data_IF_790993562288
#
_entry.id   IF_790993562288
#
_cell.length_a   1.000
_cell.length_b   1.000
_cell.length_c   1.000
_cell.angle_alpha   90.00
_cell.angle_beta   90.00
_cell.angle_gamma   90.00
#
_symmetry.space_group_name_H-M   'P 1'
#
loop_
_entity.id
_entity.type
_entity.pdbx_description
1 polymer ?
#
# COMPACT_ATOMS: atom_id res chain seq x y z
N UNK A 1 14.74 -34.50 -34.34
CA UNK A 1 14.35 -32.93 -35.42
C UNK A 1 16.02 -33.15 -36.11
N UNK A 2 15.89 -32.85 -37.28
CA UNK A 2 16.92 -32.67 -38.05
C UNK A 2 16.56 -31.47 -39.30
N UNK A 3 17.40 -30.74 -39.22
CA UNK A 3 17.40 -29.80 -40.42
C UNK A 3 17.68 -29.98 -41.39
N UNK A 4 16.75 -29.84 -42.20
CA UNK A 4 16.71 -29.87 -44.08
C UNK A 4 17.50 -28.58 -44.27
N UNK A 5 17.88 -28.76 -45.66
CA UNK A 5 18.62 -27.86 -46.23
C UNK A 5 17.91 -26.68 -46.52
N UNK A 6 16.66 -26.18 -46.26
CA UNK A 6 16.01 -25.57 -46.66
C UNK A 6 15.62 -24.40 -45.29
N UNK A 7 16.18 -24.57 -44.52
CA UNK A 7 15.87 -23.28 -43.57
C UNK A 7 14.70 -23.60 -42.68
N UNK A 8 14.22 -25.18 -42.91
CA UNK A 8 12.68 -25.27 -42.16
C UNK A 8 13.04 -26.44 -41.30
N UNK A 9 12.15 -26.30 -39.81
CA UNK A 9 11.91 -27.24 -39.15
C UNK A 9 10.95 -28.16 -39.36
N UNK A 10 11.22 -29.05 -39.50
CA UNK A 10 10.26 -30.25 -39.64
C UNK A 10 9.95 -31.31 -38.51
N UNK A 11 8.44 -31.21 -37.78
CA UNK A 11 7.77 -32.36 -36.53
C UNK A 11 7.69 -33.26 -37.45
N UNK A 12 7.86 -34.47 -36.94
CA UNK A 12 7.47 -35.72 -37.44
C UNK A 12 6.17 -36.37 -35.87
N UNK A 13 5.15 -37.11 -36.56
CA UNK A 13 4.40 -37.01 -35.63
C UNK A 13 4.34 -37.87 -34.13
N UNK A 14 5.50 -38.46 -34.67
CA UNK A 14 5.90 -39.16 -33.55
C UNK A 14 6.65 -38.67 -32.31
N UNK A 15 6.67 -37.05 -32.46
CA UNK A 15 7.34 -36.26 -31.47
C UNK A 15 6.37 -35.40 -30.76
N UNK A 16 5.13 -35.60 -31.35
CA UNK A 16 3.90 -35.07 -30.85
C UNK A 16 2.79 -35.83 -29.72
N UNK A 17 2.44 -35.08 -28.52
CA UNK A 17 1.36 -35.77 -27.69
C UNK A 17 0.04 -35.96 -28.69
N UNK A 18 -0.23 -37.32 -28.48
CA UNK A 18 -1.50 -37.61 -29.12
C UNK A 18 -3.02 -36.98 -29.49
N UNK A 19 -2.53 -35.80 -29.08
CA UNK A 19 -4.25 -34.86 -28.91
C UNK A 19 -4.01 -33.45 -30.03
N UNK A 20 -2.73 -33.48 -31.11
CA UNK A 20 -3.11 -32.73 -32.24
C UNK A 20 -2.16 -32.99 -33.28
N UNK A 21 -3.13 -33.89 -33.64
CA UNK A 21 -3.09 -33.83 -35.64
C UNK A 21 -3.50 -33.44 -36.26
N UNK A 22 -2.54 -32.85 -36.62
CA UNK A 22 -2.25 -32.90 -38.46
C UNK A 22 -0.74 -33.28 -38.73
N UNK A 23 -0.84 -34.24 -39.87
CA UNK A 23 0.45 -35.28 -40.35
C UNK A 23 1.73 -34.38 -40.68
N UNK A 24 1.80 -32.88 -40.21
CA UNK A 24 2.81 -32.37 -40.14
C UNK A 24 2.89 -31.13 -39.58
N UNK A 25 3.83 -30.22 -38.74
CA UNK A 25 3.81 -28.99 -38.78
C UNK A 25 5.15 -28.50 -39.13
N UNK A 26 5.19 -27.47 -39.90
CA UNK A 26 6.22 -26.73 -40.98
C UNK A 26 6.08 -25.27 -40.11
N UNK A 27 7.31 -24.82 -39.33
CA UNK A 27 7.56 -23.81 -39.00
C UNK A 27 8.93 -23.06 -40.04
N UNK A 28 8.59 -21.94 -40.27
CA UNK A 28 10.05 -21.43 -40.91
C UNK A 28 10.67 -20.67 -40.08
N UNK A 29 11.96 -20.35 -40.21
CA UNK A 29 13.08 -19.74 -39.11
C UNK A 29 12.25 -18.22 -39.30
N UNK A 30 11.73 -18.11 -40.50
CA UNK A 30 11.03 -16.06 -40.55
C UNK A 30 10.23 -16.15 -39.36
N UNK A 31 9.62 -17.35 -39.02
CA UNK A 31 8.30 -16.90 -38.49
C UNK A 31 9.06 -16.65 -36.64
N UNK A 32 10.11 -17.08 -36.80
CA UNK A 32 10.79 -16.91 -35.40
C UNK A 32 11.26 -15.54 -35.05
N UNK A 33 11.17 -14.51 -35.95
CA UNK A 33 11.51 -13.34 -35.47
C UNK A 33 10.68 -12.53 -34.40
N UNK A 34 9.31 -12.70 -34.79
CA UNK A 34 8.16 -12.04 -34.33
C UNK A 34 7.53 -13.17 -32.75
N UNK A 35 8.33 -13.90 -32.67
CA UNK A 35 7.63 -14.55 -31.58
C UNK A 35 8.59 -14.06 -30.27
N UNK A 36 7.66 -13.02 -29.55
CA UNK A 36 8.13 -12.67 -28.41
C UNK A 36 8.71 -13.94 -27.43
N UNK A 37 10.21 -13.84 -27.06
CA UNK A 37 10.78 -15.24 -25.83
C UNK A 37 9.73 -15.38 -25.44
N UNK A 38 8.49 -16.62 -25.57
CA UNK A 38 7.47 -17.13 -24.22
C UNK A 38 8.58 -17.65 -22.96
N UNK A 39 8.25 -16.85 -21.91
CA UNK A 39 8.97 -16.88 -20.74
C UNK A 39 9.14 -18.60 -20.27
N UNK A 40 10.70 -18.55 -20.69
CA UNK A 40 10.87 -20.06 -20.36
C UNK A 40 11.00 -20.12 -18.58
N UNK A 41 10.27 -21.16 -18.83
CA UNK A 41 9.87 -21.95 -17.47
C UNK A 41 10.26 -22.94 -17.30
N UNK A 42 11.90 -22.97 -16.75
CA UNK A 42 13.08 -23.75 -16.14
C UNK A 42 12.61 -24.84 -15.79
N UNK A 43 12.30 -25.80 -16.39
CA UNK A 43 12.03 -27.64 -16.07
C UNK A 43 13.41 -28.42 -16.72
N UNK A 44 14.81 -27.38 -17.19
CA UNK A 44 15.88 -28.50 -17.82
C UNK A 44 17.20 -27.69 -16.95
N UNK A 45 17.96 -28.77 -15.95
CA UNK A 45 19.25 -28.12 -16.07
C UNK A 45 20.07 -27.05 -16.61
N UNK A 46 20.23 -26.19 -15.73
CA UNK A 46 20.88 -24.98 -16.43
C UNK A 46 21.63 -25.05 -15.22
N UNK A 47 23.18 -24.56 -15.42
CA UNK A 47 24.03 -23.98 -14.16
C UNK A 47 24.33 -22.65 -13.51
N UNK A 48 24.57 -22.05 -12.86
CA UNK A 48 24.14 -20.84 -12.34
C UNK A 48 24.04 -19.93 -12.96
N UNK A 49 23.03 -19.24 -13.86
CA UNK A 49 22.79 -18.15 -14.28
C UNK A 49 22.02 -17.03 -13.45
N UNK A 50 22.72 -16.05 -12.92
CA UNK A 50 21.77 -14.89 -12.34
C UNK A 50 20.99 -14.21 -13.16
N UNK A 51 19.90 -14.50 -12.54
CA UNK A 51 18.88 -13.80 -13.31
C UNK A 51 18.10 -13.36 -12.53
N UNK A 52 18.44 -11.75 -12.34
CA UNK A 52 18.09 -10.64 -12.55
C UNK A 52 16.48 -10.27 -13.20
N UNK A 53 16.13 -10.78 -13.18
CA UNK A 53 14.64 -10.74 -14.35
C UNK A 53 14.47 -9.17 -14.48
N UNK A 54 14.30 -8.72 -15.80
CA UNK A 54 14.52 -7.39 -15.97
C UNK A 54 13.53 -6.88 -15.75
N UNK A 55 12.49 -6.17 -14.38
CA UNK A 55 11.46 -5.44 -14.83
C UNK A 55 11.30 -4.52 -15.76
N UNK A 56 10.28 -5.67 -16.65
CA UNK A 56 9.58 -5.01 -17.99
C UNK A 56 9.33 -3.33 -17.66
N UNK A 57 10.16 -2.51 -18.61
CA UNK A 57 9.69 -1.41 -18.85
C UNK A 57 8.13 -1.08 -18.95
N UNK A 58 7.29 -0.97 -17.96
CA UNK A 58 5.90 -0.62 -18.06
C UNK A 58 5.09 -0.98 -17.06
N UNK A 59 5.29 -1.56 -15.78
CA UNK A 59 4.75 -1.73 -14.59
C UNK A 59 4.37 0.00 -14.08
N UNK A 60 2.70 0.08 -14.13
CA UNK A 60 1.86 1.39 -13.73
C UNK A 60 2.98 2.02 -12.22
N UNK A 61 3.35 3.28 -12.42
CA UNK A 61 4.00 4.06 -11.17
C UNK A 61 3.43 3.35 -10.12
N UNK A 62 1.78 3.95 -9.67
CA UNK A 62 0.61 3.45 -8.45
C UNK A 62 0.96 2.50 -8.32
N UNK A 63 1.57 1.56 -8.66
CA UNK A 63 1.96 -0.41 -8.06
C UNK A 63 3.10 -0.11 -7.65
N UNK A 64 4.05 0.36 -7.76
CA UNK A 64 5.56 0.47 -7.34
C UNK A 64 5.57 0.99 -6.06
N UNK A 65 4.82 2.16 -6.09
CA UNK A 65 5.02 3.49 -5.25
C UNK A 65 4.23 3.10 -3.86
N UNK A 66 4.64 2.56 -2.53
CA UNK A 66 3.83 2.51 -1.35
C UNK A 66 3.43 3.98 -1.08
N UNK A 67 4.53 5.38 -1.25
CA UNK A 67 3.99 6.57 -0.98
C UNK A 67 2.80 7.45 -1.88
N UNK A 68 2.82 7.00 -3.36
CA UNK A 68 1.92 7.52 -3.90
C UNK A 68 1.28 6.98 -3.84
N UNK A 69 0.80 5.65 -3.89
CA UNK A 69 -0.50 5.26 -3.22
C UNK A 69 -1.37 5.63 -1.91
N UNK A 70 -0.55 5.87 -0.62
CA UNK A 70 -1.02 6.37 0.19
C UNK A 70 -1.29 8.14 0.05
N UNK A 71 -0.55 8.73 -1.28
CA UNK A 71 -1.06 10.41 -1.58
C UNK A 71 -2.43 10.22 -2.16
N UNK A 72 -2.23 9.12 -2.88
CA UNK A 72 -3.90 8.85 -3.70
C UNK A 72 -4.84 8.70 -3.26
N UNK A 73 -4.49 7.77 -2.05
CA UNK A 73 -5.49 7.37 -1.24
C UNK A 73 -5.95 8.44 -0.07
N UNK A 74 -4.96 9.12 0.24
CA UNK A 74 -5.89 10.19 1.34
C UNK A 74 -6.54 11.22 0.42
N UNK A 75 -6.00 11.56 -0.86
CA UNK A 75 -6.27 12.94 -1.98
C UNK A 75 -7.98 12.46 -2.33
N UNK A 76 -8.38 11.20 -2.29
CA UNK A 76 -9.62 10.83 -2.46
C UNK A 76 -10.55 10.43 -1.17
N UNK A 77 -10.03 10.19 0.12
CA UNK A 77 -10.56 10.30 1.16
C UNK A 77 -11.12 11.81 1.44
N UNK A 78 -10.14 12.60 1.04
CA UNK A 78 -10.06 13.86 1.27
C UNK A 78 -11.07 14.69 0.43
N UNK A 79 -11.24 14.14 -0.54
CA UNK A 79 -11.92 14.61 -1.94
C UNK A 79 -13.08 14.16 -1.25
N UNK A 80 -13.50 12.83 -0.83
CA UNK A 80 -15.12 12.22 -0.61
C UNK A 80 -15.40 13.38 0.99
N UNK A 81 -14.31 13.43 1.84
CA UNK A 81 -15.09 14.02 2.78
C UNK A 81 -14.80 15.70 2.50
N UNK A 82 -14.45 16.42 1.44
CA UNK A 82 -14.86 17.43 1.17
C UNK A 82 -16.37 17.87 0.69
N UNK A 83 -16.67 16.44 0.03
CA UNK A 83 -18.18 16.71 -1.08
C UNK A 83 -19.12 16.34 0.32
N UNK A 84 -19.06 15.36 1.17
CA UNK A 84 -20.26 15.01 2.26
C UNK A 84 -20.14 16.15 3.37
N UNK A 85 -19.10 17.03 3.66
CA UNK A 85 -18.84 18.13 4.91
C UNK A 85 -19.34 19.30 4.21
N UNK A 86 -19.07 19.48 2.54
CA UNK A 86 -19.66 20.77 1.99
C UNK A 86 -21.30 20.38 1.66
N UNK A 87 -21.89 19.11 1.51
CA UNK A 87 -23.78 19.36 1.78
C UNK A 87 -24.39 19.48 3.32
N UNK A 88 -22.87 19.06 4.53
CA UNK A 88 -23.79 19.20 5.61
C UNK A 88 -23.12 20.39 6.10
N UNK A 89 -22.22 21.06 5.75
CA UNK A 89 -21.48 22.36 6.85
C UNK A 89 -20.78 23.48 5.90
N UNK A 90 -21.47 23.30 4.47
CA UNK A 90 -21.07 24.49 4.03
C UNK A 90 -21.62 25.71 4.11
N UNK A 91 -21.51 27.19 3.24
CA UNK A 91 -21.28 28.23 3.49
C UNK A 91 -23.24 28.79 3.88
N UNK A 92 -23.09 29.49 5.08
CA UNK A 92 -24.13 30.01 5.95
C UNK A 92 -25.24 28.79 6.56
N UNK A 93 -24.44 27.29 6.65
CA UNK A 93 -25.41 26.37 7.20
C UNK A 93 -25.07 25.59 8.60
N UNK A 94 -23.76 26.60 8.97
CA UNK A 94 -24.11 26.63 10.47
C UNK A 94 -24.79 27.09 11.78
N UNK A 95 -25.53 26.39 12.63
CA UNK A 95 -26.82 26.91 13.08
C UNK A 95 -26.55 27.36 14.78
N UNK A 96 -24.65 26.84 14.61
CA UNK A 96 -24.57 26.75 16.46
C UNK A 96 -24.29 28.17 17.23
N UNK A 97 -24.98 28.12 18.16
CA UNK A 97 -25.05 29.83 18.88
C UNK A 97 -24.49 29.66 20.63
N UNK A 98 -23.99 28.21 20.76
CA UNK A 98 -23.70 28.24 22.00
C UNK A 98 -21.94 27.57 21.91
N UNK A 99 -21.23 28.47 22.60
CA UNK A 99 -19.48 27.25 22.61
C UNK A 99 -19.60 25.93 22.49
N UNK A 100 -20.48 24.91 23.30
CA UNK A 100 -20.74 23.48 23.16
C UNK A 100 -21.65 23.24 21.92
N UNK A 101 -22.00 23.85 20.94
CA UNK A 101 -22.60 23.62 20.05
C UNK A 101 -21.65 23.28 18.98
N UNK A 102 -20.97 24.44 18.74
CA UNK A 102 -19.72 24.94 17.78
C UNK A 102 -18.67 23.52 18.13
N UNK A 103 -18.16 22.78 18.97
CA UNK A 103 -17.88 22.10 19.83
C UNK A 103 -18.47 20.80 19.05
N UNK A 104 -19.35 20.75 19.27
CA UNK A 104 -20.08 19.22 18.77
C UNK A 104 -20.05 19.30 17.30
N UNK A 105 -20.18 20.44 16.48
CA UNK A 105 -20.29 20.87 15.05
C UNK A 105 -19.04 20.14 14.30
N UNK A 106 -17.84 20.94 15.05
CA UNK A 106 -16.57 20.65 14.91
C UNK A 106 -16.09 19.19 15.17
N UNK A 107 -16.86 18.38 16.01
CA UNK A 107 -16.35 17.11 16.38
C UNK A 107 -17.02 16.13 14.86
N UNK A 108 -18.31 16.64 14.40
CA UNK A 108 -19.34 16.12 13.83
C UNK A 108 -18.33 16.13 12.37
N UNK A 109 -18.04 17.10 12.12
CA UNK A 109 -17.55 17.28 10.80
C UNK A 109 -16.00 16.86 10.46
N UNK A 110 -15.15 16.90 11.75
CA UNK A 110 -13.71 16.41 12.00
C UNK A 110 -14.07 14.91 11.86
N UNK A 111 -14.80 13.92 12.57
CA UNK A 111 -15.45 12.78 12.46
C UNK A 111 -15.71 12.40 11.01
N UNK A 112 -16.26 13.39 10.24
CA UNK A 112 -16.56 12.76 8.73
C UNK A 112 -15.43 12.30 8.37
N UNK A 113 -14.26 13.53 8.32
CA UNK A 113 -13.32 13.56 7.91
C UNK A 113 -12.21 12.12 8.07
N UNK A 114 -12.13 12.53 9.67
CA UNK A 114 -11.12 11.52 9.47
C UNK A 114 -11.77 10.08 9.23
N UNK A 115 -13.14 9.52 9.14
CA UNK A 115 -13.38 8.20 9.07
C UNK A 115 -13.54 8.08 7.41
N UNK A 116 -13.75 9.44 6.56
CA UNK A 116 -13.68 8.97 4.97
C UNK A 116 -12.18 9.18 4.48
N UNK A 117 -11.35 10.01 5.05
CA UNK A 117 -10.15 9.70 4.83
C UNK A 117 -8.98 8.42 5.50
N UNK A 118 -9.52 8.15 6.82
CA UNK A 118 -9.10 6.50 7.53
C UNK A 118 -9.84 5.84 6.31
N UNK A 119 -10.82 5.78 5.80
CA UNK A 119 -11.69 4.22 4.97
C UNK A 119 -10.33 4.11 3.75
N UNK A 120 -10.38 5.25 3.14
CA UNK A 120 -9.50 5.38 1.86
C UNK A 120 -8.15 4.70 1.82
N UNK A 121 -8.12 5.24 3.03
CA UNK A 121 -6.67 4.86 3.50
C UNK A 121 -6.16 3.18 3.81
N UNK A 122 -7.07 2.59 4.79
CA UNK A 122 -6.95 1.77 5.31
C UNK A 122 -8.04 0.74 3.86
N UNK A 123 -8.35 1.12 2.94
CA UNK A 123 -8.74 -0.12 1.46
C UNK A 123 -8.30 -0.20 0.80
N UNK A 124 -7.24 1.23 0.65
CA UNK A 124 -6.00 1.48 -0.58
C UNK A 124 -5.64 0.25 -0.92
N UNK A 125 -5.00 -0.76 0.15
CA UNK A 125 -4.24 -2.28 -0.02
C UNK A 125 -5.16 -3.16 -1.03
N UNK A 126 -6.55 -2.89 -0.32
CA UNK A 126 -7.41 -4.33 -1.22
C UNK A 126 -7.63 -3.42 -2.35
N UNK A 127 -7.46 -2.27 -2.85
CA UNK A 127 -8.47 -1.81 -3.52
C UNK A 127 -7.26 -2.20 -4.99
N UNK A 128 -5.92 -1.91 -4.44
CA UNK A 128 -4.72 -1.89 -5.60
C UNK A 128 -4.71 -3.08 -5.94
N UNK A 129 -4.55 -4.05 -5.00
CA UNK A 129 -4.13 -5.46 -5.11
C UNK A 129 -5.72 -6.08 -6.06
N UNK A 130 -6.30 -5.21 -6.38
CA UNK A 130 -8.20 -5.63 -6.53
C UNK A 130 -8.44 -6.98 -5.83
N UNK A 131 -8.51 -6.98 -4.20
CA UNK A 131 -9.43 -7.90 -3.33
C UNK A 131 -10.18 -7.16 -2.36
N UNK A 132 -11.21 -7.50 -2.94
CA UNK A 132 -12.54 -6.80 -2.28
C UNK A 132 -12.88 -6.85 -0.90
N UNK A 133 -12.70 -8.33 -0.48
CA UNK A 133 -12.71 -8.43 1.19
C UNK A 133 -11.80 -7.81 1.93
N UNK A 134 -10.47 -6.99 1.24
CA UNK A 134 -9.08 -6.94 2.21
C UNK A 134 -9.75 -5.40 1.88
N UNK A 135 -10.30 -4.88 0.98
CA UNK A 135 -10.27 -3.62 0.90
C UNK A 135 -11.49 -3.13 2.15
N UNK A 136 -12.39 -4.08 1.73
CA UNK A 136 -13.90 -3.70 3.02
C UNK A 136 -13.21 -3.70 4.20
N UNK A 137 -12.64 -4.47 4.64
CA UNK A 137 -12.67 -4.95 5.91
C UNK A 137 -11.26 -3.39 6.70
N UNK A 138 -10.58 -3.19 5.74
CA UNK A 138 -9.51 -2.49 6.02
C UNK A 138 -9.85 -1.16 6.04
N UNK A 139 -10.70 -0.63 4.91
CA UNK A 139 -11.44 0.42 5.06
C UNK A 139 -12.71 0.57 6.20
N UNK A 140 -13.31 -0.15 6.32
CA UNK A 140 -14.21 -0.14 7.63
C UNK A 140 -13.83 -0.37 8.98
N UNK A 141 -12.56 -1.19 9.25
CA UNK A 141 -11.88 -0.80 10.61
C UNK A 141 -11.26 0.81 10.70
N UNK A 142 -10.53 1.10 9.33
CA UNK A 142 -10.53 2.74 9.46
C UNK A 142 -11.12 3.50 9.50
N UNK A 143 -12.76 3.74 8.79
CA UNK A 143 -13.58 4.12 9.01
C UNK A 143 -14.12 4.92 10.36
N UNK A 144 -13.83 3.40 10.71
CA UNK A 144 -14.80 3.38 12.64
C UNK A 144 -13.72 4.09 13.15
N UNK A 145 -12.41 4.13 13.56
CA UNK A 145 -11.42 4.44 14.07
C UNK A 145 -11.28 6.19 13.71
N UNK A 146 -10.95 6.12 12.42
CA UNK A 146 -10.87 7.26 11.97
C UNK A 146 -11.82 8.56 12.49
N UNK A 147 -12.95 7.68 12.25
CA UNK A 147 -14.68 9.10 12.83
C UNK A 147 -14.95 8.86 14.19
N UNK A 148 -14.49 8.08 15.02
CA UNK A 148 -14.51 8.72 16.66
C UNK A 148 -13.14 8.82 16.70
N UNK A 149 -12.28 8.90 16.32
CA UNK A 149 -10.96 9.85 16.45
C UNK A 149 -11.17 11.21 15.93
N UNK A 150 -11.72 11.19 15.08
CA UNK A 150 -12.06 13.16 14.38
C UNK A 150 -12.85 13.16 15.26
N UNK A 151 -14.14 12.57 15.98
CA UNK A 151 -15.17 13.03 16.63
C UNK A 151 -14.10 14.05 18.23
N UNK A 152 -13.27 12.87 18.82
CA UNK A 152 -12.24 13.22 19.80
C UNK A 152 -11.08 14.51 19.37
N UNK A 153 -10.71 14.49 18.51
CA UNK A 153 -9.68 14.92 17.68
C UNK A 153 -10.21 16.22 17.10
N UNK A 154 -11.49 16.64 16.76
CA UNK A 154 -12.11 17.42 16.35
C UNK A 154 -12.71 18.64 17.43
N UNK A 155 -13.41 18.01 19.02
CA UNK A 155 -13.63 18.42 19.62
C UNK A 155 -12.35 19.16 20.77
N UNK A 156 -11.35 18.40 20.98
CA UNK A 156 -9.92 18.76 21.28
C UNK A 156 -9.49 20.04 20.62
N UNK A 157 -9.48 19.53 19.50
CA UNK A 157 -9.03 21.03 18.37
C UNK A 157 -9.55 21.84 18.39
N UNK A 158 -10.94 22.04 18.33
CA UNK A 158 -11.59 23.14 18.66
C UNK A 158 -11.95 23.46 19.94
N UNK A 159 -11.38 22.87 21.12
CA UNK A 159 -11.11 23.37 22.56
C UNK A 159 -9.92 23.94 22.64
N UNK A 160 -8.63 23.58 22.04
CA UNK A 160 -7.03 23.73 21.72
C UNK A 160 -7.47 25.45 21.35
N UNK A 161 -8.38 25.49 20.01
CA UNK A 161 -8.66 26.65 19.32
C UNK A 161 -9.23 27.62 20.44
N UNK A 162 -10.39 27.52 20.68
CA UNK A 162 -11.11 28.31 21.67
C UNK A 162 -10.03 29.15 22.84
N UNK A 163 -9.24 28.25 23.40
CA UNK A 163 -8.39 28.29 24.52
C UNK A 163 -6.97 29.38 24.02
N UNK A 164 -6.68 29.08 23.09
CA UNK A 164 -5.35 29.83 22.46
C UNK A 164 -5.14 30.58 21.77
N UNK A 165 -6.45 30.52 20.79
CA UNK A 165 -6.73 31.11 19.46
C UNK A 165 -8.01 31.88 19.19
N UNK A 166 -8.90 31.71 20.07
CA UNK A 166 -10.37 32.47 19.87
C UNK A 166 -10.40 33.93 21.12
N UNK A 167 -9.35 34.08 21.51
CA UNK A 167 -9.68 34.88 22.32
C UNK A 167 -9.40 36.69 21.90
N UNK A 168 -10.11 37.40 21.79
CA UNK A 168 -10.28 38.96 21.60
C UNK A 168 -8.53 39.23 21.76
N UNK A 169 -8.00 39.90 21.04
CA UNK A 169 -6.35 40.56 21.09
C UNK A 169 -5.50 39.21 20.71
N UNK A 170 -6.27 37.98 20.36
CA UNK A 170 -5.22 36.74 19.89
C UNK A 170 -4.18 37.10 18.60
N UNK A 171 -3.08 36.80 18.45
CA UNK A 171 -2.32 37.12 17.55
C UNK A 171 -2.86 36.22 16.23
N UNK A 172 -2.77 36.49 14.84
CA UNK A 172 -2.94 35.39 13.68
C UNK A 172 -1.88 34.09 13.48
N UNK A 173 -0.96 34.63 14.63
CA UNK A 173 -0.14 33.17 14.19
C UNK A 173 -0.60 32.05 15.49
N UNK A 174 -0.82 33.17 16.62
CA UNK A 174 -1.38 31.62 17.76
C UNK A 174 -3.06 30.97 16.75
N UNK A 175 -3.60 31.56 16.19
CA UNK A 175 -4.72 30.53 15.54
C UNK A 175 -4.58 30.02 14.89
N UNK A 176 -3.32 30.73 14.09
CA UNK A 176 -3.06 29.29 12.95
C UNK A 176 -2.40 28.56 13.70
N UNK A 177 -1.47 28.44 14.50
CA UNK A 177 -0.94 27.29 15.52
C UNK A 177 -1.70 26.62 16.02
N UNK A 178 -2.87 26.76 16.89
CA UNK A 178 -4.00 26.09 17.84
C UNK A 178 -4.73 25.55 16.22
N UNK A 179 -5.16 25.77 15.59
CA UNK A 179 -5.54 25.22 14.51
C UNK A 179 -4.97 23.94 13.57
N UNK A 180 -3.33 24.05 13.53
CA UNK A 180 -2.62 22.90 12.94
C UNK A 180 -2.36 22.07 14.08
N UNK A 181 -2.22 22.48 15.52
CA UNK A 181 -2.10 21.20 16.33
C UNK A 181 -3.62 20.41 16.27
N UNK A 182 -4.86 20.84 16.27
CA UNK A 182 -6.40 20.50 16.29
C UNK A 182 -5.71 19.70 14.68
N UNK A 183 -5.77 19.63 13.38
CA UNK A 183 -5.42 18.92 12.76
C UNK A 183 -4.48 17.82 12.69
N UNK A 184 -3.37 18.20 13.24
CA UNK A 184 -2.09 16.76 14.08
C UNK A 184 -2.98 16.10 14.57
N UNK A 185 -4.10 16.25 15.47
CA UNK A 185 -4.65 15.21 16.65
C UNK A 185 -5.82 14.52 15.51
N UNK A 186 -6.23 14.89 14.73
CA UNK A 186 -7.26 14.44 13.82
C UNK A 186 -6.25 13.31 12.86
N UNK A 187 -5.28 13.83 12.02
CA UNK A 187 -4.09 13.18 11.38
C UNK A 187 -3.92 11.81 12.28
N UNK A 188 -3.29 11.77 13.77
CA UNK A 188 -2.94 11.10 14.46
C UNK A 188 -4.21 9.77 13.87
N UNK A 189 -5.34 10.39 14.49
CA UNK A 189 -6.26 9.06 14.60
C UNK A 189 -6.67 8.71 13.15
N UNK A 190 -6.71 9.70 12.08
CA UNK A 190 -6.60 8.56 10.58
C UNK A 190 -5.77 7.80 10.53
N UNK A 191 -4.52 7.91 10.96
CA UNK A 191 -2.98 7.09 10.93
C UNK A 191 -3.31 6.03 11.72
N UNK A 192 -3.64 6.05 12.55
CA UNK A 192 -4.26 4.89 14.01
C UNK A 192 -5.25 4.29 12.81
N UNK A 193 -6.19 4.44 12.26
CA UNK A 193 -7.28 3.78 11.52
C UNK A 193 -6.33 2.77 10.48
N UNK A 194 -5.70 3.23 9.82
CA UNK A 194 -4.92 2.74 8.92
C UNK A 194 -3.94 1.44 9.56
N UNK A 195 -3.21 1.96 10.29
CA UNK A 195 -2.48 0.78 11.44
C UNK A 195 -3.01 -0.17 11.78
N UNK A 196 -4.19 0.02 12.49
CA UNK A 196 -5.05 -0.75 13.15
C UNK A 196 -5.73 -1.48 12.32
N UNK A 197 -6.04 -1.65 10.59
CA UNK A 197 -6.66 -2.01 9.94
C UNK A 197 -5.47 -2.87 9.26
N UNK A 198 -4.12 -3.08 9.35
CA UNK A 198 -2.79 -4.06 9.12
C UNK A 198 -2.41 -4.80 10.12
N UNK A 199 -3.26 -5.10 11.67
CA UNK A 199 -2.98 -5.74 12.65
C UNK A 199 -1.52 -5.77 13.17
N UNK A 200 -0.82 -4.74 12.72
CA UNK A 200 0.49 -4.52 13.60
C UNK A 200 1.16 -3.42 14.17
N UNK A 201 1.58 -3.61 15.14
CA UNK A 201 1.99 -2.84 15.97
C UNK A 201 2.60 -1.60 15.40
N UNK A 202 3.91 -2.63 14.48
CA UNK A 202 5.03 -1.38 13.82
C UNK A 202 4.33 -0.39 12.81
N UNK A 203 3.15 -0.84 12.21
CA UNK A 203 2.25 -0.17 11.30
C UNK A 203 1.64 0.81 11.84
N UNK A 204 0.73 0.42 13.25
CA UNK A 204 0.23 1.39 14.00
C UNK A 204 1.37 2.79 14.24
N UNK A 205 2.40 2.34 14.88
CA UNK A 205 3.31 3.41 15.65
C UNK A 205 3.61 4.26 14.17
N UNK A 206 3.50 3.95 12.80
CA UNK A 206 3.95 4.35 11.53
C UNK A 206 2.65 4.91 11.14
N UNK A 207 2.11 4.58 11.21
CA UNK A 207 0.73 5.53 10.94
C UNK A 207 0.17 6.59 12.08
N UNK A 208 0.28 6.58 13.37
CA UNK A 208 0.14 7.57 14.28
C UNK A 208 1.19 8.52 14.11
N UNK A 209 2.98 8.59 13.79
CA UNK A 209 3.69 9.14 13.44
C UNK A 209 3.48 10.11 12.02
N UNK A 210 3.17 9.61 11.08
CA UNK A 210 2.76 9.72 9.53
C UNK A 210 1.81 10.67 9.29
N UNK A 211 0.68 9.99 10.51
CA UNK A 211 -0.34 10.58 10.77
C UNK A 211 -0.85 12.39 11.26
N UNK A 212 -0.11 11.89 12.26
CA UNK A 212 0.37 13.80 12.82
C UNK A 212 1.44 14.57 12.22
N UNK A 213 2.29 14.05 11.79
CA UNK A 213 2.84 14.79 11.03
C UNK A 213 2.01 15.51 9.51
N UNK A 214 1.61 14.82 8.77
CA UNK A 214 0.37 14.97 7.87
C UNK A 214 -0.93 15.93 7.90
N UNK A 215 -0.81 15.60 9.34
CA UNK A 215 -2.47 16.31 9.71
C UNK A 215 -1.88 17.76 10.12
N UNK A 216 -0.54 17.66 10.58
CA UNK A 216 0.08 19.15 11.23
C UNK A 216 0.71 19.85 9.99
N UNK A 217 1.20 19.60 8.58
CA UNK A 217 1.41 20.20 7.33
C UNK A 217 0.01 20.08 6.86
N UNK A 218 -0.77 19.77 6.70
CA UNK A 218 -2.37 19.86 6.10
C UNK A 218 -2.89 20.80 6.61
N UNK A 219 -2.64 20.91 7.89
CA UNK A 219 -3.13 21.91 8.63
C UNK A 219 -2.89 23.71 8.24
N UNK A 220 -1.34 23.49 8.30
CA UNK A 220 -0.90 24.65 8.13
C UNK A 220 -0.93 25.16 6.34
N UNK A 221 -1.02 24.01 5.82
CA UNK A 221 -1.84 24.10 4.29
C UNK A 221 -2.93 24.85 4.07
N UNK A 222 -4.09 24.25 4.67
CA UNK A 222 -5.23 24.92 5.09
C UNK A 222 -5.55 26.27 5.23
N UNK A 223 -4.42 26.47 5.94
CA UNK A 223 -4.76 28.34 6.51
C UNK A 223 -3.80 29.04 5.15
N UNK A 224 -3.14 28.22 4.95
CA UNK A 224 -2.16 28.96 3.51
C UNK A 224 -2.87 28.86 2.35
N UNK A 225 -3.85 28.38 1.67
CA UNK A 225 -5.11 28.03 1.09
C UNK A 225 -5.89 29.29 1.22
N UNK A 226 -6.29 28.81 2.53
CA UNK A 226 -7.67 30.00 2.71
C UNK A 226 -6.98 31.42 2.83
N UNK A 227 -5.81 31.81 3.21
CA UNK A 227 -5.35 33.17 3.11
C UNK A 227 -5.10 33.22 1.59
N UNK A 228 -4.76 32.79 0.49
CA UNK A 228 -4.65 33.12 -0.94
C UNK A 228 -5.67 33.71 -1.62
N UNK A 229 -6.99 32.18 -0.84
CA UNK A 229 -8.24 32.83 -2.04
C UNK A 229 -9.28 33.30 -1.09
N UNK A 230 -10.15 33.63 -1.77
CA UNK A 230 -11.44 34.11 -1.56
C UNK A 230 -12.48 33.41 -0.92
N UNK A 231 -11.86 32.19 0.09
CA UNK A 231 -13.08 31.48 0.47
C UNK A 231 -13.79 30.96 -0.20
N UNK A 232 -15.00 30.15 0.51
CA UNK A 232 -16.09 29.50 -0.07
C UNK A 232 -15.90 27.88 -0.14
N UNK A 233 -16.37 27.07 -1.33
CA UNK A 233 -16.04 25.96 -1.09
C UNK A 233 -15.04 25.27 -2.20
N UNK A 234 -14.81 26.14 -3.04
CA UNK A 234 -13.39 25.78 -3.74
C UNK A 234 -12.04 25.75 -2.75
N UNK A 235 -12.19 26.74 -1.73
CA UNK A 235 -10.69 26.44 -1.22
C UNK A 235 -10.88 25.80 -0.32
N UNK A 236 -12.16 24.87 0.34
CA UNK A 236 -12.22 23.91 1.29
C UNK A 236 -11.67 22.72 0.52
N UNK A 237 -12.53 22.71 -0.89
CA UNK A 237 -12.18 21.75 -1.60
C UNK A 237 -10.30 21.43 -2.05
N UNK A 238 -10.01 22.41 -2.20
CA UNK A 238 -8.15 22.21 -2.46
C UNK A 238 -7.71 22.06 -0.91
N UNK A 239 -8.24 22.50 0.15
CA UNK A 239 -7.48 22.15 1.35
C UNK A 239 -7.64 21.12 1.92
N UNK A 240 -8.50 20.93 1.72
CA UNK A 240 -8.95 18.94 2.73
C UNK A 240 -8.52 18.26 1.76
N UNK A 241 -8.73 18.18 -0.03
CA UNK A 241 -7.86 17.48 -0.44
C UNK A 241 -6.53 16.99 -0.58
N UNK A 242 -5.69 18.38 -0.19
CA UNK A 242 -4.15 18.71 -0.43
C UNK A 242 -4.36 17.87 0.94
N UNK A 243 -4.93 18.13 2.22
CA UNK A 243 -5.01 17.17 3.32
C UNK A 243 -4.54 16.14 3.81
N UNK A 244 -5.29 15.58 2.64
CA UNK A 244 -5.45 14.06 2.98
C UNK A 244 -4.46 13.69 1.97
N UNK A 245 -4.07 14.12 1.17
CA UNK A 245 -2.66 13.84 0.38
C UNK A 245 -1.65 14.27 1.19
N UNK A 246 -1.45 15.00 1.95
CA UNK A 246 -0.75 15.05 3.00
C UNK A 246 0.10 14.25 3.96
N UNK A 247 -1.76 13.71 4.64
CA UNK A 247 -1.71 12.57 5.57
C UNK A 247 -1.12 11.54 5.07
N UNK A 248 -1.72 11.17 3.43
CA UNK A 248 -1.52 9.95 2.96
C UNK A 248 -0.01 9.79 2.76
N UNK A 249 1.16 11.00 2.34
CA UNK A 249 2.05 10.92 1.60
C UNK A 249 3.31 10.87 3.30
N UNK A 250 2.63 11.39 4.08
CA UNK A 250 3.49 11.50 5.30
C UNK A 250 3.52 9.96 6.08
N UNK A 251 2.57 8.97 6.41
CA UNK A 251 2.00 8.41 6.67
C UNK A 251 2.77 7.44 5.58
N UNK A 252 2.79 6.81 4.47
CA UNK A 252 4.41 6.45 3.25
C UNK A 252 5.38 6.82 3.57
N UNK A 253 5.66 7.56 3.20
CA UNK A 253 6.97 8.27 3.48
C UNK A 253 7.58 7.85 4.96
N UNK A 254 6.86 7.62 6.22
CA UNK A 254 7.68 7.39 7.48
C UNK A 254 7.44 5.57 7.01
N UNK A 255 6.23 4.98 6.87
CA UNK A 255 6.66 3.39 6.58
C UNK A 255 7.72 3.33 5.28
N UNK A 256 8.25 3.71 4.55
CA UNK A 256 9.69 3.65 3.80
C UNK A 256 10.64 4.00 4.32
N UNK A 257 10.65 5.41 5.02
CA UNK A 257 12.21 5.77 6.07
C UNK A 257 11.85 4.44 6.92
N UNK A 258 10.93 3.34 7.50
CA UNK A 258 10.99 2.42 8.60
C UNK A 258 11.01 1.00 8.38
N UNK A 259 11.01 0.65 7.55
CA UNK A 259 11.10 -0.59 6.37
C UNK A 259 12.24 -0.88 7.07
N UNK A 260 12.40 -2.17 7.78
CA UNK A 260 13.06 -3.19 7.74
C UNK A 260 13.66 -4.01 6.67
N UNK A 261 12.37 -4.83 5.94
CA UNK A 261 12.83 -5.89 5.16
C UNK A 261 11.15 -5.67 4.65
N UNK A 262 11.09 -6.59 2.88
CA UNK A 262 10.02 -6.31 1.82
C UNK A 262 10.33 -7.43 0.84
N UNK A 263 9.30 -7.39 0.37
CA UNK A 263 8.95 -8.59 -0.75
C UNK A 263 8.30 -7.95 -1.98
N UNK A 264 9.65 -7.46 -2.84
CA UNK A 264 8.77 -7.11 -4.15
C UNK A 264 8.83 -8.18 -5.34
N UNK A 265 7.59 -8.12 -5.95
CA UNK A 265 7.12 -8.83 -6.39
C UNK A 265 8.09 -8.59 -8.30
N UNK A 266 8.85 -9.41 -8.26
CA UNK A 266 9.68 -9.57 -9.85
C UNK A 266 8.48 -10.25 -10.78
N UNK A 267 7.81 -11.14 -11.15
CA UNK A 267 6.88 -11.84 -12.22
C UNK A 267 5.61 -12.13 -11.67
N UNK A 268 4.79 -12.18 -12.37
CA UNK A 268 3.44 -12.41 -11.84
C UNK A 268 2.65 -11.17 -12.07
N UNK A 269 1.14 -11.38 -11.60
CA UNK A 269 -0.32 -10.03 -11.96
C UNK A 269 0.25 -8.84 -11.25
N UNK A 270 1.20 -9.14 -10.09
CA UNK A 270 1.17 -7.60 -9.51
C UNK A 270 2.59 -6.92 -9.57
N UNK A 271 3.54 -7.58 -10.46
CA UNK A 271 4.86 -7.06 -10.71
C UNK A 271 5.39 -5.83 -10.57
N UNK A 272 6.30 -5.71 -10.45
CA UNK A 272 6.69 -4.04 -9.13
C UNK A 272 6.37 -3.76 -8.05
N UNK A 273 5.14 -4.29 -7.80
CA UNK A 273 4.31 -4.02 -5.83
C UNK A 273 5.65 -4.75 -4.89
N UNK A 274 5.50 -3.40 -3.88
CA UNK A 274 6.34 -4.23 -2.98
C UNK A 274 5.03 -3.97 -1.57
N UNK A 275 5.62 -4.95 -1.14
CA UNK A 275 5.04 -5.51 0.31
C UNK A 275 5.97 -5.14 1.28
N UNK A 276 5.70 -4.39 2.12
CA UNK A 276 6.41 -4.08 3.94
C UNK A 276 6.12 -5.25 4.81
N UNK A 277 7.18 -5.93 5.28
CA UNK A 277 7.13 -7.07 6.47
C UNK A 277 7.08 -6.16 7.45
N UNK A 278 5.86 -5.35 7.68
CA UNK A 278 5.80 -5.14 9.34
C UNK A 278 5.37 -6.32 10.42
N UNK A 279 5.19 -7.35 10.43
CA UNK A 279 4.90 -8.23 11.31
C UNK A 279 5.84 -9.73 11.05
N UNK A 280 6.28 -9.94 12.43
CA UNK A 280 6.80 -11.16 12.86
C UNK A 280 6.43 -12.57 12.72
N UNK A 281 4.97 -12.55 11.75
CA UNK A 281 4.18 -13.53 10.94
C UNK A 281 3.98 -12.97 10.28
N UNK A 282 4.07 -13.23 8.53
CA UNK A 282 3.98 -12.73 7.64
C UNK A 282 3.12 -13.72 6.70
N UNK A 283 1.52 -13.92 6.59
CA UNK A 283 1.67 -15.25 5.71
C UNK A 283 0.84 -15.02 4.61
N UNK A 284 1.44 -15.83 3.89
CA UNK A 284 1.18 -15.54 2.53
C UNK A 284 0.24 -17.00 1.47
N UNK A 285 -0.55 -16.31 0.41
CA UNK A 285 -1.43 -17.40 0.03
C UNK A 285 -2.60 -16.84 -1.08
N UNK A 286 -3.21 -17.44 -1.18
CA UNK A 286 -4.59 -16.51 -2.35
C UNK A 286 -5.98 -16.54 -1.27
N UNK A 287 -6.04 -16.69 -0.17
CA UNK A 287 -6.86 -15.97 0.89
C UNK A 287 -6.90 -14.99 1.03
N UNK A 288 -8.15 -14.43 1.34
CA UNK A 288 -7.84 -12.87 2.16
C UNK A 288 -7.75 -12.73 3.32
N UNK A 289 -7.64 -13.92 4.11
CA UNK A 289 -7.25 -13.94 5.44
C UNK A 289 -5.61 -13.88 5.53
N UNK A 290 -5.01 -14.25 4.23
CA UNK A 290 -3.32 -14.28 4.31
C UNK A 290 -3.28 -12.31 4.83
N UNK A 291 -1.55 -11.74 4.93
CA UNK A 291 -1.70 -11.14 5.24
C UNK A 291 -1.13 -10.25 3.98
N UNK A 292 -0.35 -11.03 2.99
CA UNK A 292 -0.09 -10.81 1.33
C UNK A 292 -0.68 -11.45 0.83
N UNK A 293 -1.70 -11.31 0.26
CA UNK A 293 -2.62 -12.14 -0.79
C UNK A 293 -2.26 -12.35 -1.87
N UNK A 294 -1.80 -13.47 -2.50
CA UNK A 294 -1.30 -13.88 -4.37
C UNK A 294 -2.55 -13.64 -4.91
N UNK A 295 -2.71 -12.76 -5.64
CA UNK A 295 -4.21 -13.06 -6.39
C UNK A 295 -4.24 -12.88 -8.07
N UNK A 296 -5.36 -13.74 -8.58
CA UNK A 296 -5.29 -14.56 -9.78
C UNK A 296 -3.69 -15.61 -9.91
N UNK A 297 -3.92 -16.38 -9.03
CA UNK A 297 -2.18 -17.32 -9.24
C UNK A 297 -3.25 -18.58 -8.64
N UNK A 298 -3.70 -19.28 -9.66
CA UNK A 298 -4.42 -20.40 -9.50
C UNK A 298 -3.90 -21.72 -8.68
N UNK A 299 -2.27 -21.70 -9.22
CA UNK A 299 -1.54 -22.09 -8.41
C UNK A 299 -1.24 -22.15 -6.93
N UNK A 300 -1.51 -21.13 -6.42
CA UNK A 300 -1.26 -20.52 -4.98
C UNK A 300 -2.64 -21.48 -4.25
N UNK A 301 -2.01 -21.95 -3.11
CA UNK A 301 -2.49 -22.81 -1.90
C UNK A 301 -3.13 -21.17 -1.22
N UNK A 302 -4.41 -21.45 -0.40
CA UNK A 302 -5.15 -20.39 0.35
C UNK A 302 -4.04 -19.89 1.24
N UNK A 303 -3.21 -20.71 2.01
CA UNK A 303 -2.49 -20.39 3.20
C UNK A 303 -0.50 -20.93 2.52
N UNK A 304 -0.01 -20.54 1.45
CA UNK A 304 1.24 -21.45 0.88
C UNK A 304 2.25 -21.15 1.98
N UNK A 305 2.56 -20.02 2.42
CA UNK A 305 4.13 -20.14 3.07
C UNK A 305 3.49 -19.16 4.20
N UNK A 306 4.40 -18.88 5.42
CA UNK A 306 4.50 -18.03 6.65
C UNK A 306 5.82 -17.39 6.31
N UNK A 307 6.19 -16.39 6.54
CA UNK A 307 7.66 -15.62 6.36
C UNK A 307 7.25 -15.55 8.57
N UNK A 308 8.90 -15.59 9.32
CA UNK A 308 8.84 -15.43 10.75
C UNK A 308 9.97 -15.08 10.80
N UNK A 309 9.87 -13.75 11.62
CA UNK A 309 10.98 -13.36 12.48
C UNK A 309 11.73 -13.56 13.26
N UNK A 310 12.54 -14.24 13.84
CA UNK A 310 12.90 -14.16 15.64
C UNK A 310 14.73 -13.64 15.81
N UNK A 311 14.89 -12.69 16.52
CA UNK A 311 15.80 -11.94 16.82
C UNK A 311 16.46 -11.30 15.45
N UNK A 312 15.87 -10.75 14.46
CA UNK A 312 16.17 -9.84 13.79
C UNK A 312 16.28 -10.71 12.49
N UNK A 313 16.53 -11.94 12.44
CA UNK A 313 16.42 -13.29 11.68
C UNK A 313 14.96 -13.71 10.43
N UNK A 314 14.93 -13.47 9.46
CA UNK A 314 13.96 -13.97 8.81
C UNK A 314 13.69 -15.05 8.00
N UNK A 315 12.90 -16.21 8.23
CA UNK A 315 12.72 -17.36 7.74
C UNK A 315 11.38 -17.55 7.17
N UNK A 316 11.60 -18.61 6.38
CA UNK A 316 10.24 -19.14 5.20
C UNK A 316 10.07 -20.33 5.51
N UNK A 317 8.71 -20.62 5.74
CA UNK A 317 8.23 -21.85 6.23
C UNK A 317 6.78 -22.22 4.57
N UNK A 318 7.38 -23.55 4.29
CA UNK A 318 5.90 -23.77 3.34
C UNK A 318 4.76 -24.16 4.08
N UNK A 319 3.39 -23.93 3.77
CA UNK A 319 2.50 -24.67 4.83
C UNK A 319 1.68 -25.39 3.58
N UNK A 320 2.05 -25.43 2.55
CA UNK A 320 1.65 -26.46 1.37
C UNK A 320 2.52 -27.78 1.13
N UNK A 321 2.08 -28.64 1.03
CA UNK A 321 3.07 -29.83 0.04
C UNK A 321 2.74 -30.09 -0.98
N UNK A 322 1.57 -30.07 -1.57
CA UNK A 322 0.87 -30.10 -2.60
C UNK A 322 1.40 -28.86 -3.60
N UNK A 323 1.56 -28.12 -3.04
CA UNK A 323 1.91 -26.27 -4.03
C UNK A 323 3.38 -26.02 -2.89
N UNK A 324 4.47 -26.24 -3.64
CA UNK A 324 6.03 -26.39 -2.82
C UNK A 324 6.30 -25.13 -3.15
N UNK A 325 6.74 -24.29 -2.17
CA UNK A 325 7.73 -23.12 -2.17
C UNK A 325 8.84 -23.07 -2.58
N UNK A 326 9.68 -22.68 -3.53
CA UNK A 326 10.64 -22.43 -3.78
C UNK A 326 11.89 -21.52 -3.50
N UNK A 327 12.72 -21.70 -3.28
CA UNK A 327 13.84 -20.13 -2.72
C UNK A 327 15.47 -20.73 -3.94
N UNK A 328 15.31 -19.47 -4.52
CA UNK A 328 16.43 -19.36 -5.43
C UNK A 328 16.11 -20.72 -6.47
N UNK A 329 14.94 -21.33 -6.91
CA UNK A 329 14.35 -22.29 -7.81
C UNK A 329 14.68 -23.58 -7.04
N UNK A 330 14.85 -24.17 -5.71
CA UNK A 330 14.68 -25.47 -4.63
C UNK A 330 13.99 -25.00 -4.09
N UNK A 331 13.03 -26.65 -3.96
CA UNK A 331 11.93 -26.06 -3.31
C UNK A 331 12.33 -26.90 -1.92
N UNK A 332 11.69 -26.04 -0.66
CA UNK A 332 11.81 -26.02 0.58
C UNK A 332 10.56 -25.79 0.98
N UNK A 333 10.81 -26.65 2.50
CA UNK A 333 9.54 -27.06 3.56
C UNK A 333 10.06 -25.66 4.72
N UNK A 334 11.37 -25.65 4.84
CA UNK A 334 12.09 -24.21 5.33
C UNK A 334 12.91 -24.17 5.25
N UNK A 335 13.42 -22.62 5.62
CA UNK A 335 14.69 -22.01 4.89
C UNK A 335 14.87 -20.81 5.59
N UNK A 336 16.10 -20.61 6.37
CA UNK A 336 16.49 -18.89 6.37
C UNK A 336 16.39 -17.94 5.19
N UNK A 337 15.87 -16.81 5.35
CA UNK A 337 15.95 -16.05 4.07
C UNK A 337 17.18 -14.36 4.34
N UNK A 338 17.71 -14.66 3.08
CA UNK A 338 18.70 -13.60 2.84
C UNK A 338 18.46 -12.79 1.95
N UNK A 339 19.16 -11.63 1.89
CA UNK A 339 18.96 -10.52 0.75
C UNK A 339 18.99 -10.86 -0.41
N UNK A 340 18.80 -10.57 -1.57
CA UNK A 340 18.27 -10.70 -2.76
C UNK A 340 17.81 -12.28 -2.70
N UNK A 341 17.06 -13.03 -2.20
CA UNK A 341 16.93 -14.42 -2.33
C UNK A 341 15.58 -14.13 -3.24
N UNK A 342 15.51 -15.23 -4.31
CA UNK A 342 14.06 -15.21 -4.82
C UNK A 342 13.08 -16.01 -4.33
N UNK A 343 11.63 -16.22 -3.94
CA UNK A 343 10.91 -17.11 -3.48
C UNK A 343 9.94 -16.90 -4.62
N UNK A 344 9.35 -18.27 -5.17
CA UNK A 344 8.46 -18.33 -6.34
C UNK A 344 7.75 -19.13 -5.51
N UNK A 345 6.21 -19.04 -5.73
CA UNK A 345 5.25 -19.64 -5.45
C UNK A 345 3.87 -19.49 -6.43
N UNK A 346 4.06 -20.65 -6.93
CA UNK A 346 2.98 -20.67 -8.40
C UNK A 346 3.57 -19.96 -9.14
N UNK A 347 3.06 -18.85 -10.27
CA UNK A 347 3.66 -18.70 -11.54
C UNK A 347 3.86 -16.58 -10.90
N UNK A 348 3.80 -16.86 -8.90
CA UNK A 348 4.04 -15.27 -8.37
C UNK A 348 5.58 -15.78 -8.15
N UNK A 349 6.63 -14.80 -8.57
CA UNK A 349 8.09 -14.23 -8.18
C UNK A 349 8.27 -13.61 -7.28
N UNK A 350 8.38 -13.25 -6.07
CA UNK A 350 9.11 -12.37 -5.05
C UNK A 350 10.75 -12.09 -4.94
N UNK A 351 10.82 -11.01 -4.74
CA UNK A 351 12.79 -10.98 -4.43
C UNK A 351 12.75 -9.91 -3.03
N UNK A 352 13.18 -10.97 -2.27
CA UNK A 352 13.30 -10.77 -0.98
C UNK A 352 13.98 -9.46 -0.63
N UNK A 353 14.05 -8.66 -0.10
CA UNK A 353 15.12 -7.41 0.32
C UNK A 353 15.52 -7.13 2.12
N UNK A 354 16.54 -6.56 2.47
CA UNK A 354 16.46 -6.15 3.65
C UNK A 354 17.39 -4.94 3.63
N UNK A 355 16.97 -4.06 4.11
CA UNK A 355 17.63 -2.47 4.46
C UNK A 355 18.84 -2.59 4.57
N UNK A 356 19.89 -2.30 3.98
CA UNK A 356 20.92 -2.09 4.15
C UNK A 356 21.25 -1.71 5.59
N UNK A 357 21.71 -2.54 6.66
CA UNK A 357 22.65 -2.10 7.96
C UNK A 357 23.55 -1.24 7.93
N UNK A 358 23.30 -0.34 8.08
CA UNK A 358 24.42 0.96 8.44
C UNK A 358 25.03 0.59 10.06
N UNK A 359 25.65 -1.03 9.85
CA UNK A 359 26.64 -1.39 11.20
C UNK A 359 28.01 -1.01 10.06
N UNK A 360 28.33 0.08 9.56
CA UNK A 360 29.89 0.68 9.51
C UNK A 360 30.10 1.89 10.56
N UNK A 361 29.74 1.73 11.84
CA UNK A 361 30.99 3.08 12.58
C UNK A 361 30.70 2.22 13.99
N UNK A 362 31.55 0.93 14.16
CA UNK A 362 31.54 0.50 15.21
C UNK A 362 33.54 0.76 15.33
N UNK A 363 33.85 1.53 15.43
CA UNK A 363 35.13 2.05 15.72
C UNK A 363 35.96 1.07 17.03
N UNK A 364 36.41 0.46 17.13
CA UNK A 364 37.38 -0.16 18.43
C UNK A 364 37.94 0.67 18.32
#
# INVERSE_FOLDING_TARGET
MMPDDDNRIVLETEDLPEVMAPDKIVIELEDLDDVEPAAVYPGMAAGPASFAPAVKPGSNPIVQSNILQNVLAGAIGGLLAWLITEIFFGDGRSTAQSVQQIIMEMAIFFGIIGGLMGSALGAAEGVITRVAPVALRGGAIALGVGFLGGLVGGAAGQTIYGILGGGLGTSIGMQILARTLGWGLVGLFIGLGQGISYRSSKKVINGLIGGMVGGLVGGLLFDLIGSVTTGGGMSRFLAITLMGAAVGGAIGMVDEIRKEAWLKVIAGPMAGKEYILFNDITRLGSSPKCDIVIYRDPQVAPQQATIQVTGGHYSIVSNSTANPVYLNDRPVSSSALGNGQSIRMGSTVFLFQLKASNKAFDFN
#
